data_IF_929830593417
#
_entry.id   IF_929830593417
#
_cell.length_a   1.000
_cell.length_b   1.000
_cell.length_c   1.000
_cell.angle_alpha   90.00
_cell.angle_beta   90.00
_cell.angle_gamma   90.00
#
_symmetry.space_group_name_H-M   'P 1'
#
loop_
_entity.id
_entity.type
_entity.pdbx_description
1 polymer ?
#
# COMPACT_ATOMS: atom_id res chain seq x y z
N UNK A 1 16.83 -29.21 -45.10
CA UNK A 1 16.14 -29.83 -44.98
C UNK A 1 16.64 -30.93 -43.42
N UNK A 2 16.85 -29.88 -42.25
CA UNK A 2 17.15 -30.55 -40.68
C UNK A 2 15.99 -30.52 -40.02
N UNK A 3 15.36 -31.31 -39.27
CA UNK A 3 14.40 -31.42 -38.66
C UNK A 3 14.90 -30.93 -36.88
N UNK A 4 14.88 -30.11 -36.62
CA UNK A 4 14.52 -29.86 -34.72
C UNK A 4 13.72 -30.46 -33.76
N UNK A 5 13.72 -30.97 -33.11
CA UNK A 5 12.89 -31.69 -32.29
C UNK A 5 12.61 -30.66 -30.89
N UNK A 6 11.53 -30.51 -30.92
CA UNK A 6 10.96 -29.17 -29.49
C UNK A 6 10.90 -30.28 -28.71
N UNK A 7 11.33 -29.93 -27.65
CA UNK A 7 11.24 -30.86 -26.22
C UNK A 7 10.20 -30.35 -25.12
N UNK A 8 8.94 -31.23 -25.56
CA UNK A 8 7.82 -31.03 -24.33
C UNK A 8 7.93 -31.35 -22.55
N UNK A 9 8.63 -29.86 -21.93
CA UNK A 9 8.53 -30.28 -20.50
C UNK A 9 7.27 -30.15 -19.63
N UNK A 10 6.78 -31.50 -19.61
CA UNK A 10 5.62 -31.95 -18.75
C UNK A 10 5.80 -31.34 -17.55
N UNK A 11 5.17 -30.31 -16.50
CA UNK A 11 5.07 -29.96 -15.49
C UNK A 11 4.10 -31.25 -14.80
N UNK A 12 5.04 -32.31 -13.83
CA UNK A 12 4.20 -33.12 -12.73
C UNK A 12 3.86 -32.48 -11.48
N UNK A 13 2.99 -31.88 -11.10
CA UNK A 13 2.60 -31.20 -10.15
C UNK A 13 2.52 -32.43 -8.60
N UNK A 14 2.95 -32.57 -7.64
CA UNK A 14 3.83 -33.15 -6.87
C UNK A 14 2.62 -32.54 -5.47
N UNK A 15 1.46 -33.06 -4.87
CA UNK A 15 0.97 -33.03 -3.99
C UNK A 15 1.50 -33.46 -3.06
N UNK A 16 1.19 -32.72 -1.81
CA UNK A 16 2.42 -33.16 -0.32
C UNK A 16 0.86 -33.12 0.49
N UNK A 17 0.56 -34.17 0.98
CA UNK A 17 -0.63 -34.28 1.95
C UNK A 17 -0.18 -34.31 3.40
N UNK A 18 0.44 -33.23 4.20
CA UNK A 18 0.95 -33.21 5.07
C UNK A 18 -0.12 -33.23 6.49
N UNK A 19 -0.25 -34.81 7.30
CA UNK A 19 -0.63 -35.10 7.98
C UNK A 19 -0.56 -34.21 9.78
N UNK A 20 -1.49 -33.99 10.41
CA UNK A 20 -1.61 -33.30 11.54
C UNK A 20 -1.50 -34.14 12.45
N UNK A 21 -0.46 -34.30 13.47
CA UNK A 21 -0.40 -35.38 14.50
C UNK A 21 -0.67 -34.39 15.95
N UNK A 22 -1.67 -33.91 16.11
CA UNK A 22 -2.31 -33.78 17.89
C UNK A 22 -1.31 -34.61 18.99
N UNK A 23 -0.83 -33.69 19.38
CA UNK A 23 -0.14 -34.29 21.14
C UNK A 23 -0.41 -32.80 21.97
N UNK A 24 -1.21 -33.76 22.87
CA UNK A 24 -1.94 -33.17 23.71
C UNK A 24 -0.80 -33.15 25.04
N UNK A 25 -0.44 -32.36 26.21
CA UNK A 25 -0.46 -32.72 27.41
C UNK A 25 -0.99 -31.51 28.25
N UNK A 26 -1.21 -32.08 29.49
CA UNK A 26 -1.69 -31.41 30.46
C UNK A 26 -1.52 -31.13 31.34
N UNK A 27 -1.68 -30.20 32.50
CA UNK A 27 -1.71 -29.48 33.92
C UNK A 27 -0.52 -29.35 34.59
N UNK A 28 -0.63 -27.73 35.75
CA UNK A 28 -0.02 -27.55 36.03
C UNK A 28 -0.27 -26.23 37.04
N UNK A 29 -1.44 -26.12 37.43
CA UNK A 29 -1.90 -24.76 38.44
C UNK A 29 -1.04 -24.96 39.97
N UNK A 30 -0.69 -24.00 39.89
CA UNK A 30 -0.46 -23.20 41.42
C UNK A 30 -0.16 -21.81 41.67
N UNK A 31 -1.36 -21.98 42.84
CA UNK A 31 -1.64 -20.32 43.68
C UNK A 31 -1.17 -19.69 44.32
N UNK A 32 -1.31 -18.86 43.95
CA UNK A 32 -0.20 -18.02 45.67
C UNK A 32 -0.69 -16.16 45.56
N UNK A 33 -1.55 -16.39 46.77
CA UNK A 33 -2.18 -14.54 47.41
C UNK A 33 -1.16 -13.87 47.83
N UNK A 34 -1.72 -12.62 47.26
CA UNK A 34 -1.13 -11.51 47.99
C UNK A 34 -2.07 -9.99 48.05
N UNK A 35 -2.97 -9.91 49.03
CA UNK A 35 -3.15 -8.59 49.16
C UNK A 35 -2.75 -7.40 49.54
N UNK A 36 -2.51 -6.13 48.68
CA UNK A 36 -2.70 -5.23 49.75
C UNK A 36 -3.14 -3.83 49.24
N UNK A 37 -4.06 -3.33 49.50
CA UNK A 37 -5.14 -2.60 49.55
C UNK A 37 -4.68 -1.26 50.07
N UNK A 38 -4.89 -0.26 49.72
CA UNK A 38 -4.44 1.33 50.07
C UNK A 38 -5.21 2.09 48.92
N UNK A 39 -6.02 2.88 49.92
CA UNK A 39 -6.90 3.63 49.60
C UNK A 39 -6.34 4.77 49.48
N UNK A 40 -6.63 5.85 48.64
CA UNK A 40 -6.29 7.16 48.82
C UNK A 40 -6.84 8.24 47.85
N UNK A 41 -8.26 8.59 48.09
CA UNK A 41 -8.82 9.65 47.62
C UNK A 41 -8.12 11.29 47.63
N UNK A 42 -8.96 11.13 46.23
CA UNK A 42 -8.67 12.97 46.68
C UNK A 42 -8.70 13.53 45.07
N UNK A 43 -9.63 15.01 45.24
CA UNK A 43 -10.36 15.60 44.38
C UNK A 43 -9.87 16.37 43.19
N UNK A 44 -10.69 16.32 42.28
CA UNK A 44 -11.34 17.08 41.43
C UNK A 44 -10.35 18.19 40.14
N UNK A 45 -10.32 17.93 39.16
CA UNK A 45 -10.03 19.39 38.32
C UNK A 45 -10.49 19.08 36.86
N UNK A 46 -11.56 20.21 36.77
CA UNK A 46 -12.12 20.37 35.41
C UNK A 46 -11.17 20.51 34.78
N UNK A 47 -10.19 19.99 33.52
CA UNK A 47 -9.76 20.75 32.40
C UNK A 47 -10.18 20.21 31.46
N UNK A 48 -11.19 21.01 30.31
CA UNK A 48 -11.79 21.48 29.20
C UNK A 48 -10.96 20.17 28.36
N UNK A 49 -11.62 19.66 27.53
CA UNK A 49 -11.38 18.33 26.12
C UNK A 49 -11.25 19.97 24.98
N UNK A 50 -10.02 20.67 25.09
CA UNK A 50 -9.59 20.92 23.69
C UNK A 50 -9.71 19.93 22.28
N UNK A 51 -10.92 20.68 21.34
CA UNK A 51 -10.71 19.78 20.39
C UNK A 51 -9.44 19.25 19.87
N UNK A 52 -9.01 18.36 19.00
CA UNK A 52 -7.93 18.20 18.48
C UNK A 52 -8.40 19.45 17.02
N UNK A 53 -6.74 19.67 17.26
CA UNK A 53 -6.56 21.08 16.07
C UNK A 53 -6.29 19.88 14.90
N UNK A 54 -7.07 20.68 13.96
CA UNK A 54 -7.05 19.70 12.46
C UNK A 54 -5.01 19.95 12.12
N UNK A 55 -4.69 18.77 11.60
CA UNK A 55 -3.26 18.84 11.26
C UNK A 55 -2.85 19.60 10.43
N UNK A 56 -2.34 21.25 10.42
CA UNK A 56 -1.60 21.52 9.23
C UNK A 56 -0.84 20.96 8.66
N UNK A 57 -1.51 21.20 7.30
CA UNK A 57 -0.72 20.59 6.36
C UNK A 57 0.64 20.70 5.98
N UNK A 58 1.27 20.22 5.50
CA UNK A 58 2.76 20.83 5.31
C UNK A 58 3.17 21.96 4.88
N UNK A 59 3.97 22.54 5.00
CA UNK A 59 4.57 23.66 5.26
C UNK A 59 5.46 24.05 4.06
N UNK A 60 4.73 25.07 3.41
CA UNK A 60 5.34 25.17 1.60
C UNK A 60 6.68 25.97 1.75
N UNK A 61 7.44 24.97 0.88
CA UNK A 61 9.10 25.68 0.87
C UNK A 61 9.35 27.05 0.77
N UNK A 62 10.42 27.57 1.48
CA UNK A 62 10.74 29.21 0.83
C UNK A 62 11.29 29.26 -0.28
N UNK A 63 10.16 30.26 -1.20
CA UNK A 63 10.47 30.09 -2.64
C UNK A 63 9.02 29.85 -3.38
N UNK A 64 8.45 29.34 -2.28
CA UNK A 64 6.62 28.54 -2.96
C UNK A 64 6.73 27.11 -3.62
N UNK A 65 5.60 26.65 -4.09
CA UNK A 65 5.86 25.73 -4.95
C UNK A 65 6.09 25.93 -6.19
N UNK A 66 6.50 24.71 -7.25
CA UNK A 66 6.66 25.30 -8.33
C UNK A 66 5.19 24.79 -8.98
N UNK A 67 4.74 25.66 -10.26
CA UNK A 67 4.08 25.82 -11.54
C UNK A 67 3.99 23.98 -11.80
N UNK A 68 3.08 23.28 -11.84
CA UNK A 68 2.96 22.02 -12.83
C UNK A 68 2.63 22.03 -13.30
N UNK A 69 3.03 22.62 -14.29
CA UNK A 69 2.97 22.71 -16.25
C UNK A 69 1.45 22.12 -16.27
N UNK A 70 1.09 22.77 -17.87
CA UNK A 70 -0.67 21.69 -17.88
C UNK A 70 -0.75 20.82 -17.94
N UNK A 71 -1.12 20.54 -16.84
CA UNK A 71 -1.69 18.97 -16.65
C UNK A 71 -3.03 18.92 -17.10
N UNK A 72 -3.51 17.12 -17.41
CA UNK A 72 -4.33 17.27 -18.21
C UNK A 72 -5.80 17.17 -17.08
N UNK A 73 -6.63 18.21 -17.11
CA UNK A 73 -7.99 18.41 -16.43
C UNK A 73 -8.37 17.23 -16.01
N UNK A 74 -8.84 16.86 -14.50
CA UNK A 74 -9.82 16.25 -13.92
C UNK A 74 -11.34 15.79 -14.90
N UNK A 75 -11.68 14.58 -14.99
CA UNK A 75 -12.97 14.63 -15.17
C UNK A 75 -13.98 13.84 -14.21
N UNK A 76 -15.12 14.30 -14.09
CA UNK A 76 -16.30 13.99 -13.25
C UNK A 76 -17.23 12.76 -14.08
N UNK A 77 -16.36 11.91 -14.30
CA UNK A 77 -17.09 10.41 -15.19
C UNK A 77 -18.00 9.89 -14.13
N UNK A 78 -17.57 9.35 -13.82
CA UNK A 78 -18.40 8.75 -12.86
C UNK A 78 -18.66 8.93 -11.20
N UNK A 79 -19.64 8.46 -10.70
CA UNK A 79 -19.93 8.85 -9.12
C UNK A 79 -20.41 7.75 -8.26
N UNK A 80 -20.24 7.23 -7.21
CA UNK A 80 -21.18 6.58 -6.28
C UNK A 80 -21.28 7.15 -5.34
N UNK A 81 -22.00 6.87 -4.43
CA UNK A 81 -22.04 7.05 -3.09
C UNK A 81 -21.90 6.15 -1.62
N UNK A 82 -21.42 6.31 -0.83
CA UNK A 82 -21.00 4.90 0.16
C UNK A 82 -22.13 4.73 0.66
N UNK A 83 -22.28 3.32 0.98
CA UNK A 83 -23.98 2.81 1.77
C UNK A 83 -23.48 2.74 2.91
N UNK A 84 -24.19 2.51 3.60
CA UNK A 84 -23.74 1.71 5.31
C UNK A 84 -24.12 0.54 5.04
N UNK A 85 -23.34 -0.71 4.97
CA UNK A 85 -23.20 -1.97 5.11
C UNK A 85 -23.11 -2.75 6.23
N UNK A 86 -22.51 -2.09 7.44
CA UNK A 86 -22.69 -2.17 8.91
C UNK A 86 -22.69 -1.85 10.13
N UNK A 87 -23.19 -1.99 11.24
CA UNK A 87 -22.64 -1.10 12.50
C UNK A 87 -23.02 -2.12 13.67
N UNK A 88 -21.81 -2.63 14.23
CA UNK A 88 -21.54 -3.14 15.28
C UNK A 88 -20.92 -2.86 16.14
N UNK A 89 -21.64 -2.54 17.32
CA UNK A 89 -21.17 -1.73 18.70
C UNK A 89 -20.54 -0.59 18.62
N UNK A 90 -20.95 0.33 17.55
CA UNK A 90 -20.60 1.84 17.45
C UNK A 90 -19.47 1.87 16.44
N UNK A 91 -18.92 0.83 15.95
CA UNK A 91 -17.92 0.69 14.35
C UNK A 91 -19.14 0.58 13.19
N UNK A 92 -18.81 1.78 11.97
CA UNK A 92 -20.03 1.73 11.40
C UNK A 92 -18.84 1.06 10.16
N UNK A 93 -19.63 0.50 8.94
CA UNK A 93 -18.90 0.41 7.94
C UNK A 93 -19.69 0.90 7.04
N UNK A 94 -18.90 1.88 5.91
CA UNK A 94 -19.19 2.22 4.47
C UNK A 94 -18.60 1.63 3.67
N UNK A 95 -19.13 1.24 2.45
CA UNK A 95 -18.88 0.23 0.84
C UNK A 95 -19.40 1.05 -0.10
N UNK A 96 -18.94 1.06 -1.37
CA UNK A 96 -19.55 0.96 -2.50
C UNK A 96 -18.48 0.10 -3.33
N UNK A 97 -18.64 -0.28 -4.50
CA UNK A 97 -17.95 -0.79 -5.50
C UNK A 97 -17.61 0.38 -6.67
N UNK A 98 -16.34 0.43 -6.90
CA UNK A 98 -15.22 1.57 -8.05
C UNK A 98 -16.40 1.60 -8.77
N UNK A 99 -16.83 2.49 -9.03
CA UNK A 99 -17.24 3.15 -10.48
C UNK A 99 -16.40 2.66 -11.79
N UNK A 100 -16.30 1.60 -12.01
CA UNK A 100 -15.20 1.17 -13.04
C UNK A 100 -15.70 0.87 -14.26
N UNK A 101 -15.23 1.45 -15.72
CA UNK A 101 -16.02 1.49 -17.15
C UNK A 101 -16.53 0.64 -17.75
N UNK A 102 -16.57 -0.92 -17.30
CA UNK A 102 -17.39 -1.82 -17.29
C UNK A 102 -16.54 -2.80 -17.10
N UNK A 103 -16.82 -3.85 -17.62
CA UNK A 103 -16.03 -5.41 -17.32
C UNK A 103 -15.26 -4.95 -18.42
N UNK A 104 -13.98 -5.48 -17.99
CA UNK A 104 -12.10 -6.49 -17.98
C UNK A 104 -12.57 -7.33 -18.99
N UNK A 105 -11.71 -7.36 -20.28
CA UNK A 105 -11.08 -8.39 -20.32
C UNK A 105 -9.96 -9.01 -19.23
N UNK A 106 -9.48 -8.50 -18.79
CA UNK A 106 -8.56 -8.77 -17.63
C UNK A 106 -9.02 -8.51 -16.10
N UNK A 107 -8.45 -8.34 -15.00
CA UNK A 107 -9.02 -8.07 -13.91
C UNK A 107 -9.04 -6.36 -13.05
N UNK A 108 -9.94 -6.31 -12.68
CA UNK A 108 -10.24 -5.18 -11.70
C UNK A 108 -9.96 -4.96 -10.46
N UNK A 109 -8.13 -4.57 -10.54
CA UNK A 109 -8.42 -4.83 -8.95
C UNK A 109 -7.14 -3.39 -8.29
N UNK A 110 -7.18 -3.05 -7.13
CA UNK A 110 -5.78 -2.47 -6.37
C UNK A 110 -4.83 -2.69 -5.99
N UNK A 111 -3.42 -2.53 -6.39
CA UNK A 111 -2.18 -2.93 -6.09
C UNK A 111 -1.28 -2.20 -5.17
N UNK A 112 -1.53 -0.74 -5.11
CA UNK A 112 -1.26 0.49 -4.89
C UNK A 112 -1.72 0.84 -4.01
N UNK A 113 -1.17 1.35 -2.75
CA UNK A 113 -1.77 1.64 -0.99
C UNK A 113 -1.73 3.47 -1.63
N UNK A 114 -3.53 3.41 -1.60
CA UNK A 114 -3.93 4.95 -1.83
C UNK A 114 -3.66 6.17 -0.36
N UNK A 115 -3.68 7.33 -0.62
CA UNK A 115 -3.69 8.54 0.13
C UNK A 115 -4.07 8.86 0.68
N UNK A 116 -4.77 9.67 2.37
CA UNK A 116 -5.43 10.56 2.80
C UNK A 116 -4.88 12.42 2.27
N UNK A 117 -5.51 13.17 2.34
CA UNK A 117 -4.98 14.33 2.09
C UNK A 117 -5.26 14.96 2.84
N UNK A 118 -5.73 14.51 4.04
CA UNK A 118 -5.68 15.47 5.32
C UNK A 118 -7.07 16.74 5.20
N UNK A 119 -7.41 16.61 4.35
CA UNK A 119 -8.54 17.57 4.07
C UNK A 119 -10.12 17.11 3.78
N UNK A 120 -10.38 15.45 4.37
CA UNK A 120 -11.15 14.64 3.96
C UNK A 120 -11.38 14.14 3.02
N UNK A 121 -10.40 14.69 2.31
CA UNK A 121 -10.19 13.42 0.79
C UNK A 121 -9.47 12.53 0.91
N UNK A 122 -9.39 11.13 -0.01
CA UNK A 122 -8.94 10.34 0.05
C UNK A 122 -8.49 10.00 -1.78
N UNK A 123 -7.23 10.03 -2.39
CA UNK A 123 -6.85 9.25 -3.39
C UNK A 123 -6.48 8.19 -3.80
N UNK A 124 -6.88 6.89 -4.71
CA UNK A 124 -6.48 5.67 -4.73
C UNK A 124 -7.04 5.48 -6.57
N UNK A 125 -6.32 3.98 -7.19
CA UNK A 125 -6.49 3.76 -8.18
C UNK A 125 -6.62 2.39 -7.91
N UNK A 126 -7.46 2.08 -9.67
CA UNK A 126 -7.80 0.60 -9.97
C UNK A 126 -7.54 0.79 -11.39
N UNK A 127 -6.59 -0.34 -11.94
CA UNK A 127 -6.04 -0.94 -13.11
C UNK A 127 -7.08 -2.25 -13.66
N UNK A 128 -6.73 -2.29 -14.70
CA UNK A 128 -7.73 -3.52 -15.51
C UNK A 128 -6.98 -4.81 -15.81
N UNK A 129 -5.66 -4.76 -15.57
CA UNK A 129 -4.87 -5.63 -15.45
C UNK A 129 -4.26 -6.09 -17.20
N UNK A 130 -5.16 -5.70 -18.03
CA UNK A 130 -4.57 -5.61 -19.72
C UNK A 130 -3.32 -5.70 -20.45
N UNK A 131 -2.66 -6.29 -20.99
CA UNK A 131 -1.50 -5.95 -21.43
C UNK A 131 -1.49 -4.68 -22.33
N UNK A 132 -2.13 -4.95 -24.11
CA UNK A 132 -2.89 -4.29 -25.11
C UNK A 132 -3.30 -3.09 -24.50
N UNK A 133 -3.32 -2.10 -24.62
CA UNK A 133 -4.47 -0.78 -24.58
C UNK A 133 -4.58 -0.81 -22.91
N UNK A 134 -3.71 -1.12 -22.19
CA UNK A 134 -3.64 -1.21 -20.40
C UNK A 134 -4.09 -0.39 -19.86
N UNK A 135 -5.16 0.07 -18.77
CA UNK A 135 -5.57 1.33 -18.69
C UNK A 135 -5.05 1.11 -16.76
N UNK A 136 -5.29 2.48 -16.08
CA UNK A 136 -5.76 2.70 -14.78
C UNK A 136 -6.45 3.72 -14.86
N UNK A 137 -7.24 3.71 -13.58
CA UNK A 137 -8.14 4.79 -13.30
C UNK A 137 -7.76 5.41 -12.08
N UNK A 138 -8.07 6.60 -11.98
CA UNK A 138 -7.93 7.44 -10.82
C UNK A 138 -9.23 8.08 -9.68
N UNK A 139 -9.16 7.90 -8.35
CA UNK A 139 -10.78 8.16 -7.84
C UNK A 139 -10.09 8.80 -6.61
N UNK A 140 -10.89 9.59 -6.66
CA UNK A 140 -11.08 10.53 -5.15
C UNK A 140 -12.55 10.47 -3.98
N UNK A 141 -11.72 9.79 -3.05
CA UNK A 141 -13.44 10.03 -2.04
C UNK A 141 -13.07 11.30 -1.28
N UNK A 142 -14.75 11.66 -1.12
CA UNK A 142 -14.40 13.18 0.10
C UNK A 142 -15.67 12.11 0.85
N UNK A 143 -15.05 12.20 2.00
CA UNK A 143 -15.40 12.37 3.40
C UNK A 143 -17.11 13.35 3.84
N UNK A 144 -16.85 13.79 3.32
CA UNK A 144 -18.22 14.65 3.49
C UNK A 144 -19.40 14.65 2.63
N UNK A 145 -19.40 14.23 1.84
CA UNK A 145 -21.04 13.52 1.52
C UNK A 145 -20.99 11.71 0.96
N UNK A 146 -19.55 11.29 1.39
CA UNK A 146 -18.95 9.50 1.16
C UNK A 146 -18.80 9.53 -0.52
N UNK A 147 -18.78 10.37 -1.29
CA UNK A 147 -18.45 10.35 -3.00
C UNK A 147 -17.62 9.41 -3.28
N UNK A 148 -17.36 8.35 -3.79
CA UNK A 148 -16.50 8.07 -4.85
C UNK A 148 -16.25 8.41 -6.25
N UNK A 149 -15.51 9.29 -6.89
CA UNK A 149 -15.86 9.69 -8.18
C UNK A 149 -14.77 9.51 -9.20
N UNK A 150 -14.60 9.09 -9.98
CA UNK A 150 -13.15 8.53 -10.77
C UNK A 150 -13.30 9.81 -11.54
N UNK A 151 -12.06 10.26 -11.94
CA UNK A 151 -11.51 11.75 -12.35
C UNK A 151 -9.91 11.51 -13.06
N UNK A 152 -9.49 10.79 -13.48
CA UNK A 152 -8.75 10.60 -14.10
C UNK A 152 -8.34 8.88 -14.78
N UNK A 153 -7.84 8.71 -16.12
CA UNK A 153 -7.06 7.51 -16.74
C UNK A 153 -6.22 7.84 -16.77
N UNK A 154 -4.76 6.88 -16.77
CA UNK A 154 -3.31 6.90 -17.04
C UNK A 154 -3.22 6.75 -18.51
N UNK A 155 -4.25 6.80 -19.72
CA UNK A 155 -4.08 6.83 -21.14
C UNK A 155 -4.29 8.15 -21.68
N UNK A 156 -5.25 8.82 -20.71
CA UNK A 156 -5.90 9.97 -21.10
C UNK A 156 -4.60 10.80 -20.87
N UNK A 157 -3.48 10.58 -19.99
CA UNK A 157 -2.39 11.80 -19.45
C UNK A 157 -1.18 11.34 -20.11
N UNK A 158 -0.91 9.93 -20.32
CA UNK A 158 0.28 9.90 -21.31
C UNK A 158 0.32 9.56 -22.82
N UNK A 159 1.25 9.56 -23.50
CA UNK A 159 1.31 9.37 -24.69
C UNK A 159 1.07 7.73 -25.10
N UNK A 160 0.41 7.12 -25.75
CA UNK A 160 -0.30 5.64 -25.90
C UNK A 160 -0.50 5.70 -27.44
N UNK A 161 0.10 4.52 -28.41
CA UNK A 161 -0.72 4.23 -29.53
C UNK A 161 -1.41 3.09 -29.45
N UNK A 162 -2.33 3.03 -30.23
CA UNK A 162 -3.20 2.15 -30.15
C UNK A 162 -2.39 0.47 -30.40
N UNK A 163 -3.06 -0.15 -29.39
CA UNK A 163 -2.82 -2.06 -29.27
C UNK A 163 -1.02 -2.06 -28.91
N UNK A 164 -0.58 -0.75 -28.67
CA UNK A 164 0.55 -0.86 -27.83
C UNK A 164 0.22 -1.30 -26.25
N UNK A 165 1.78 -1.78 -25.45
CA UNK A 165 1.72 -2.33 -24.24
C UNK A 165 1.12 -0.91 -23.65
N UNK A 166 0.49 -1.08 -22.14
CA UNK A 166 -0.34 0.33 -21.66
C UNK A 166 0.48 -0.31 -19.85
N UNK A 167 -0.56 0.56 -19.04
CA UNK A 167 -0.30 0.56 -17.75
C UNK A 167 -1.52 0.13 -17.25
N UNK A 168 -1.28 -1.15 -17.23
CA UNK A 168 -3.13 -2.00 -16.23
C UNK A 168 -2.56 -1.57 -14.58
N UNK A 169 -1.85 -1.57 -14.00
CA UNK A 169 -1.64 -1.59 -12.70
C UNK A 169 -1.10 0.19 -11.74
N UNK A 170 -1.51 0.49 -10.95
CA UNK A 170 -0.70 1.75 -9.92
C UNK A 170 -0.46 0.68 -8.54
N UNK A 171 0.67 -0.03 -8.93
CA UNK A 171 1.35 -0.56 -7.89
C UNK A 171 2.02 -0.01 -6.30
N UNK A 172 2.71 1.01 -6.77
CA UNK A 172 3.33 1.91 -5.64
C UNK A 172 2.43 2.73 -4.62
N UNK A 173 2.99 2.62 -3.65
CA UNK A 173 2.27 3.80 -2.92
C UNK A 173 1.85 4.89 -3.39
N UNK A 174 1.17 5.73 -3.22
CA UNK A 174 1.08 7.07 -3.45
C UNK A 174 1.52 7.80 -2.55
N UNK A 175 2.24 9.17 -2.98
CA UNK A 175 3.31 9.96 -1.43
C UNK A 175 2.76 11.09 -1.69
N UNK A 176 2.60 12.33 -1.37
CA UNK A 176 2.37 13.28 -1.31
C UNK A 176 3.41 14.21 -0.96
N UNK A 177 3.68 15.57 -1.50
CA UNK A 177 5.05 16.09 -1.48
C UNK A 177 4.87 17.35 -0.23
N UNK A 178 5.17 18.49 0.17
CA UNK A 178 5.39 19.63 0.63
C UNK A 178 4.08 20.79 0.28
N UNK A 179 4.26 19.82 -1.31
CA UNK A 179 3.37 21.16 -1.75
C UNK A 179 2.15 20.65 -2.28
N UNK A 180 1.32 19.24 -1.62
CA UNK A 180 0.39 19.45 -1.59
C UNK A 180 0.13 18.00 -2.83
N UNK A 181 1.37 18.31 -3.48
CA UNK A 181 0.59 17.02 -5.03
C UNK A 181 1.00 15.75 -4.90
N UNK A 182 0.12 14.82 -5.09
CA UNK A 182 0.09 13.42 -4.89
C UNK A 182 1.19 12.97 -5.96
N UNK A 183 2.33 11.84 -6.00
CA UNK A 183 2.87 11.10 -7.08
C UNK A 183 2.57 10.04 -6.60
N UNK A 184 2.33 9.39 -8.32
CA UNK A 184 1.90 7.92 -8.61
C UNK A 184 2.97 7.32 -9.78
N UNK A 185 2.79 6.19 -9.75
CA UNK A 185 4.01 5.56 -10.77
C UNK A 185 3.17 4.46 -11.35
N UNK A 186 3.19 4.37 -13.03
CA UNK A 186 2.03 3.24 -13.29
C UNK A 186 3.12 1.79 -12.57
N UNK A 187 2.22 1.16 -13.33
CA UNK A 187 3.16 -0.20 -13.61
C UNK A 187 2.08 -0.85 -14.28
N UNK A 188 2.97 -2.21 -15.54
CA UNK A 188 2.59 -2.77 -16.36
C UNK A 188 1.42 -3.90 -16.00
N UNK A 189 0.57 -4.54 -16.30
CA UNK A 189 -0.55 -4.60 -16.19
C UNK A 189 -0.26 -6.25 -15.91
N UNK A 190 0.46 -7.27 -17.17
CA UNK A 190 0.85 -8.24 -17.49
C UNK A 190 1.95 -8.93 -17.74
N UNK A 191 2.45 -9.96 -17.55
CA UNK A 191 3.67 -10.38 -17.64
C UNK A 191 3.53 -11.75 -18.93
N UNK A 192 2.39 -11.78 -19.39
CA UNK A 192 2.37 -12.50 -20.74
C UNK A 192 2.81 -12.60 -22.03
N UNK A 193 3.19 -11.25 -21.89
CA UNK A 193 4.22 -10.85 -23.57
C UNK A 193 5.34 -9.95 -23.25
N UNK A 194 6.07 -10.11 -24.92
CA UNK A 194 7.55 -9.22 -24.72
C UNK A 194 6.88 -8.14 -24.72
N UNK A 195 6.92 -7.53 -23.22
CA UNK A 195 6.90 -5.89 -22.97
C UNK A 195 7.41 -5.07 -23.90
N UNK A 196 8.76 -5.15 -23.95
CA UNK A 196 9.64 -3.99 -24.72
C UNK A 196 9.01 -4.22 -26.40
N UNK A 197 9.14 -5.56 -26.88
CA UNK A 197 8.39 -5.47 -28.27
C UNK A 197 7.34 -4.91 -28.63
N UNK A 198 6.49 -4.88 -27.36
CA UNK A 198 5.01 -4.50 -27.74
C UNK A 198 4.83 -3.10 -27.54
N UNK A 199 5.83 -2.20 -27.70
CA UNK A 199 5.79 -1.19 -27.44
C UNK A 199 5.97 -0.40 -25.60
N UNK A 200 6.45 -0.65 -24.70
CA UNK A 200 6.08 -0.40 -23.53
C UNK A 200 7.79 -0.14 -23.61
N UNK A 201 7.55 1.31 -22.81
CA UNK A 201 8.67 2.39 -22.80
C UNK A 201 9.61 2.82 -21.57
N UNK A 202 8.93 2.17 -20.38
CA UNK A 202 9.16 2.14 -19.21
C UNK A 202 7.83 2.68 -18.45
N UNK A 203 8.04 2.65 -16.69
CA UNK A 203 7.04 3.05 -15.93
C UNK A 203 7.09 4.22 -16.30
N UNK A 204 5.82 5.29 -15.74
CA UNK A 204 5.76 6.74 -15.92
C UNK A 204 5.28 7.59 -14.48
N UNK A 205 6.07 8.33 -14.14
CA UNK A 205 5.55 9.13 -13.12
C UNK A 205 4.52 10.20 -13.00
N UNK A 206 3.53 10.47 -12.23
CA UNK A 206 2.83 10.72 -12.57
C UNK A 206 2.39 11.87 -11.63
N UNK A 207 1.99 13.45 -11.62
CA UNK A 207 1.70 14.19 -10.66
C UNK A 207 0.52 14.60 -10.30
N UNK A 208 -0.09 14.64 -9.40
CA UNK A 208 -1.78 14.65 -9.21
C UNK A 208 -1.49 15.96 -8.32
N UNK A 209 -2.45 16.70 -9.07
CA UNK A 209 -2.42 18.44 -7.90
C UNK A 209 -4.00 18.24 -7.49
N UNK A 210 -4.64 17.77 -6.16
CA UNK A 210 -5.62 18.15 -5.95
C UNK A 210 -6.12 19.53 -5.99
N UNK A 211 -5.41 20.51 -5.81
CA UNK A 211 -5.72 21.59 -5.64
C UNK A 211 -5.82 22.26 -6.93
N UNK A 212 -5.38 21.70 -7.89
CA UNK A 212 -5.28 22.53 -9.90
C UNK A 212 -6.50 21.56 -10.19
N UNK A 213 -6.56 20.08 -9.93
CA UNK A 213 -7.35 19.39 -10.29
C UNK A 213 -6.80 19.38 -11.71
N UNK A 214 -5.55 18.67 -11.52
CA UNK A 214 -4.98 18.15 -13.34
C UNK A 214 -3.71 17.17 -12.49
N UNK A 215 -3.78 15.96 -13.50
CA UNK A 215 -2.78 15.07 -13.71
C UNK A 215 -2.14 15.61 -14.98
N UNK A 216 -0.41 15.65 -14.14
CA UNK A 216 0.59 15.95 -15.07
C UNK A 216 1.68 14.41 -15.30
N UNK A 217 2.42 14.55 -16.42
CA UNK A 217 2.96 13.23 -16.82
C UNK A 217 4.72 13.49 -17.01
N UNK A 218 5.20 13.20 -15.97
CA UNK A 218 6.70 13.28 -15.89
C UNK A 218 7.87 12.52 -16.48
N UNK A 219 6.97 11.24 -17.31
CA UNK A 219 7.63 10.54 -18.32
C UNK A 219 8.68 9.23 -17.30
N UNK A 220 9.05 8.42 -18.25
CA UNK A 220 9.78 7.43 -17.22
C UNK A 220 11.30 7.86 -17.06
N UNK A 221 11.30 8.28 -15.67
CA UNK A 221 12.28 8.42 -14.63
C UNK A 221 13.62 7.54 -14.23
N UNK A 222 12.98 6.42 -13.98
CA UNK A 222 13.98 4.95 -14.27
C UNK A 222 14.30 4.51 -15.69
N UNK A 223 14.04 5.08 -16.83
CA UNK A 223 14.38 4.73 -17.88
C UNK A 223 13.13 3.51 -18.38
N UNK A 224 13.96 2.07 -19.24
CA UNK A 224 12.92 1.10 -19.67
C UNK A 224 12.19 0.51 -18.54
N UNK A 225 12.34 0.86 -17.49
CA UNK A 225 12.20 -0.17 -15.83
C UNK A 225 10.73 0.21 -15.68
N UNK A 226 10.17 -0.89 -14.64
CA UNK A 226 8.76 -0.84 -14.17
C UNK A 226 9.35 -0.04 -12.76
N UNK A 227 8.41 0.47 -12.56
CA UNK A 227 8.45 0.97 -10.95
C UNK A 227 7.29 0.75 -9.79
N UNK A 228 7.47 -0.57 -9.35
CA UNK A 228 6.43 -1.11 -8.58
C UNK A 228 6.20 -0.47 -6.75
N UNK A 229 7.03 -0.24 -6.89
CA UNK A 229 7.27 0.77 -5.55
C UNK A 229 7.83 2.29 -5.26
N UNK A 230 7.56 3.02 -4.51
CA UNK A 230 8.30 4.24 -4.15
C UNK A 230 7.74 5.08 -2.90
N UNK A 231 8.98 5.73 -2.27
CA UNK A 231 8.31 6.57 -0.63
C UNK A 231 9.22 8.18 -1.31
N UNK A 232 8.85 9.03 -0.20
CA UNK A 232 9.45 10.15 -0.03
C UNK A 232 9.75 10.51 1.26
N UNK A 233 10.91 11.45 1.01
CA UNK A 233 11.72 11.46 2.48
C UNK A 233 10.71 12.42 3.36
N UNK A 234 11.45 12.66 4.84
CA UNK A 234 10.62 13.24 5.84
C UNK A 234 10.76 14.57 5.15
N UNK A 235 11.12 15.38 4.45
CA UNK A 235 11.29 16.66 3.84
C UNK A 235 10.18 17.03 2.88
N UNK A 236 9.45 16.16 2.09
CA UNK A 236 8.45 15.78 1.32
C UNK A 236 8.97 16.50 0.11
N UNK A 237 10.62 16.10 0.06
CA UNK A 237 10.66 16.96 -1.45
C UNK A 237 11.77 15.85 -2.25
N UNK A 238 11.97 15.17 -1.79
CA UNK A 238 12.97 14.38 -2.66
C UNK A 238 12.24 12.34 -2.56
N UNK A 239 11.84 12.30 -3.38
CA UNK A 239 11.16 10.99 -4.23
C UNK A 239 12.14 9.87 -4.42
N UNK A 240 11.96 8.98 -3.80
CA UNK A 240 12.91 7.33 -4.57
C UNK A 240 11.67 6.41 -4.89
N UNK A 241 11.59 5.97 -6.15
CA UNK A 241 11.33 4.72 -6.90
C UNK A 241 11.90 3.75 -6.80
N UNK A 242 11.92 2.32 -6.49
CA UNK A 242 12.70 1.24 -6.88
C UNK A 242 12.16 0.54 -7.63
N UNK A 243 12.59 -0.04 -8.75
CA UNK A 243 12.55 -0.45 -10.02
C UNK A 243 12.96 -1.78 -10.46
N UNK A 244 12.32 -2.81 -11.21
CA UNK A 244 12.26 -3.95 -11.55
C UNK A 244 12.60 -4.44 -13.44
N UNK A 245 13.17 -4.62 -13.68
CA UNK A 245 13.40 -5.37 -15.11
C UNK A 245 12.09 -6.12 -15.29
N UNK A 246 10.64 -5.29 -16.36
CA UNK A 246 9.78 -6.52 -16.28
C UNK A 246 9.99 -7.71 -17.55
N UNK A 247 11.25 -8.28 -17.97
CA UNK A 247 11.36 -8.98 -18.70
C UNK A 247 11.89 -9.92 -17.82
N UNK A 248 12.99 -9.84 -16.97
CA UNK A 248 13.65 -10.51 -16.42
C UNK A 248 12.76 -11.02 -15.45
N UNK A 249 11.80 -10.36 -14.81
CA UNK A 249 10.98 -10.91 -13.28
C UNK A 249 10.93 -10.17 -12.54
N UNK A 250 10.12 -10.29 -11.43
CA UNK A 250 10.00 -9.35 -10.57
C UNK A 250 11.21 -9.27 -9.63
N UNK A 251 12.09 -10.17 -9.74
CA UNK A 251 13.22 -10.81 -8.71
C UNK A 251 14.10 -9.89 -8.96
N UNK A 252 14.82 -9.53 -10.41
CA UNK A 252 15.22 -8.89 -11.21
C UNK A 252 15.75 -7.47 -11.20
N UNK A 253 16.82 -7.02 -10.29
CA UNK A 253 16.96 -5.53 -9.98
C UNK A 253 17.03 -4.21 -11.60
N UNK A 254 16.15 -3.37 -11.02
CA UNK A 254 16.51 -1.79 -11.70
C UNK A 254 17.42 -0.87 -11.00
N UNK A 255 16.72 -0.17 -10.99
CA UNK A 255 17.42 1.23 -10.16
C UNK A 255 17.09 1.95 -9.33
N UNK A 256 17.40 2.61 -8.27
CA UNK A 256 17.22 3.29 -7.24
C UNK A 256 17.25 4.38 -8.12
N UNK A 257 15.90 5.12 -8.42
CA UNK A 257 15.98 6.47 -8.87
C UNK A 257 15.49 7.72 -7.95
N UNK A 258 15.90 8.77 -7.96
CA UNK A 258 16.14 9.57 -6.76
C UNK A 258 15.37 10.73 -7.64
N UNK A 259 14.37 11.33 -7.33
CA UNK A 259 14.09 12.36 -7.71
C UNK A 259 13.48 13.62 -7.15
N UNK A 260 13.99 14.81 -7.43
CA UNK A 260 13.65 15.90 -6.44
C UNK A 260 12.43 16.84 -7.05
N UNK A 261 11.51 16.57 -6.20
CA UNK A 261 9.46 17.13 -7.03
C UNK A 261 10.10 18.33 -6.53
N UNK A 262 10.70 19.11 -6.65
CA UNK A 262 10.44 20.73 -6.59
C UNK A 262 11.51 21.52 -7.88
N UNK A 263 12.41 20.38 -8.43
CA UNK A 263 12.94 20.91 -9.59
C UNK A 263 12.32 20.35 -10.68
N UNK A 264 11.69 18.76 -10.58
CA UNK A 264 10.76 17.89 -11.78
C UNK A 264 12.17 17.22 -12.27
N UNK A 265 13.93 17.09 -11.47
CA UNK A 265 14.52 16.31 -12.08
C UNK A 265 15.04 15.23 -11.40
N UNK A 266 15.69 14.29 -12.37
CA UNK A 266 16.02 12.97 -11.40
C UNK A 266 17.94 13.31 -11.36
N UNK A 267 17.65 13.26 -10.05
CA UNK A 267 19.03 13.92 -8.94
C UNK A 267 20.29 12.37 -9.33
N UNK A 268 19.65 10.91 -8.67
CA UNK A 268 20.72 9.90 -8.89
C UNK A 268 19.71 9.32 -9.57
N UNK A 269 20.64 8.01 -9.99
CA UNK A 269 20.13 6.58 -10.12
C UNK A 269 21.55 5.42 -9.99
N UNK A 270 20.75 5.15 -8.72
CA UNK A 270 21.69 4.07 -8.07
C UNK A 270 21.60 2.55 -8.30
N UNK A 271 22.33 1.87 -8.69
CA UNK A 271 22.39 -0.15 -9.09
C UNK A 271 23.49 -0.38 -8.08
N UNK A 272 21.72 -0.78 -7.44
CA UNK A 272 22.37 -1.76 -6.37
C UNK A 272 21.68 -3.28 -6.99
N UNK A 273 22.59 -3.78 -7.07
CA UNK A 273 22.45 -5.45 -7.58
C UNK A 273 21.52 -6.79 -6.55
N UNK A 274 21.87 -6.50 -5.34
CA UNK A 274 20.83 -6.79 -4.31
C UNK A 274 19.68 -5.92 -4.32
N UNK A 275 19.16 -4.56 -5.02
CA UNK A 275 18.43 -4.68 -4.40
C UNK A 275 16.89 -5.42 -4.82
N UNK A 276 15.97 -5.63 -3.43
CA UNK A 276 14.72 -6.24 -4.07
C UNK A 276 13.48 -5.63 -3.29
N UNK A 277 13.31 -4.68 -3.99
CA UNK A 277 12.72 -3.21 -3.64
C UNK A 277 11.17 -3.57 -4.00
N UNK A 278 10.70 -4.72 -4.46
CA UNK A 278 9.22 -5.22 -5.34
C UNK A 278 8.18 -4.39 -4.83
N UNK A 279 8.24 -4.37 -3.23
CA UNK A 279 7.11 -4.19 -2.60
C UNK A 279 6.99 -3.07 -1.76
N UNK A 280 7.68 -2.50 -1.24
CA UNK A 280 7.92 -1.42 0.12
C UNK A 280 9.62 -1.07 -0.20
N UNK A 281 9.58 0.84 0.01
CA UNK A 281 10.34 1.25 0.70
C UNK A 281 9.67 2.34 1.85
N UNK A 282 11.18 1.90 2.77
CA UNK A 282 10.80 2.99 4.06
C UNK A 282 11.58 3.89 4.48
N UNK A 283 10.97 4.80 5.09
CA UNK A 283 12.09 6.12 6.03
C UNK A 283 13.15 5.28 6.87
N UNK A 284 14.48 4.83 7.09
CA UNK A 284 15.15 4.62 8.37
C UNK A 284 15.19 5.91 9.51
N UNK A 285 14.73 4.85 10.80
CA UNK A 285 14.04 5.80 11.54
C UNK A 285 15.91 6.38 12.54
N UNK A 286 16.70 5.75 11.89
CA UNK A 286 18.24 6.41 12.32
C UNK A 286 18.60 7.60 11.87
N UNK A 287 18.84 7.12 10.46
CA UNK A 287 19.64 8.18 9.46
C UNK A 287 18.92 9.39 8.40
N UNK A 288 17.04 8.89 8.61
CA UNK A 288 16.14 9.42 7.42
C UNK A 288 16.14 9.16 6.26
N UNK A 289 17.16 7.99 6.14
CA UNK A 289 17.73 7.84 4.41
C UNK A 289 16.35 6.83 4.09
N UNK A 290 16.24 6.31 2.96
CA UNK A 290 15.40 5.25 2.04
C UNK A 290 15.85 4.30 2.43
N UNK A 291 15.15 3.06 3.22
CA UNK A 291 15.51 2.12 3.65
C UNK A 291 14.51 0.87 2.24
N UNK A 292 15.35 -0.01 2.20
CA UNK A 292 15.21 -1.14 0.87
C UNK A 292 15.35 -2.50 1.69
N UNK A 293 15.13 -3.25 0.67
CA UNK A 293 15.45 -5.18 1.10
C UNK A 293 16.27 -5.12 -0.35
N UNK A 294 17.46 -6.14 0.50
CA UNK A 294 18.37 -6.51 -0.25
C UNK A 294 18.54 -7.98 -0.65
N UNK A 295 17.70 -8.76 -0.12
CA UNK A 295 17.21 -10.06 -0.16
C UNK A 295 17.51 -11.13 1.23
N UNK A 296 16.81 -12.08 1.88
CA UNK A 296 17.28 -13.08 2.40
C UNK A 296 17.17 -12.32 3.97
N UNK A 297 16.10 -11.32 3.61
CA UNK A 297 15.64 -10.63 5.06
C UNK A 297 16.43 -9.30 5.03
N UNK A 298 17.41 -9.01 5.06
CA UNK A 298 18.56 -8.12 4.81
C UNK A 298 18.16 -6.55 4.07
N UNK A 299 18.18 -5.57 5.08
CA UNK A 299 17.98 -3.98 4.66
C UNK A 299 19.39 -3.41 4.15
N UNK A 300 19.15 -2.68 3.48
CA UNK A 300 20.40 -1.35 3.04
C UNK A 300 19.34 -0.11 3.30
N UNK A 301 20.14 0.87 3.25
CA UNK A 301 19.95 2.17 3.15
C UNK A 301 20.35 3.08 2.20
N UNK A 302 19.57 3.78 1.52
CA UNK A 302 20.39 4.91 0.81
C UNK A 302 20.17 6.38 1.03
N UNK A 303 21.24 6.62 0.97
CA UNK A 303 21.21 8.07 0.94
C UNK A 303 20.99 8.96 0.20
N UNK A 304 19.61 9.48 0.00
CA UNK A 304 19.21 10.26 -1.61
C UNK A 304 19.58 11.69 -1.54
N UNK A 305 20.54 12.08 -0.77
CA UNK A 305 21.27 13.51 -1.29
C UNK A 305 22.60 13.00 -1.82
N UNK A 306 23.35 12.14 -1.75
CA UNK A 306 24.76 11.58 -2.02
C UNK A 306 24.62 10.27 -2.99
N UNK A 307 23.59 9.44 -3.11
CA UNK A 307 23.31 8.41 -4.25
C UNK A 307 24.00 7.27 -3.39
N UNK A 308 24.83 7.29 -2.18
CA UNK A 308 25.63 6.08 -1.68
C UNK A 308 24.81 5.51 -0.60
N UNK A 309 25.39 4.16 -1.06
CA UNK A 309 24.34 3.62 0.12
C UNK A 309 25.22 2.01 1.25
N UNK A 310 24.41 1.88 1.94
CA UNK A 310 25.16 1.14 3.02
C UNK A 310 23.99 -0.20 3.54
N UNK A 311 24.56 -1.12 3.76
CA UNK A 311 23.88 -2.35 4.62
C UNK A 311 23.63 -2.21 5.96
N UNK A 312 22.25 -2.20 6.58
CA UNK A 312 21.67 -2.29 7.73
C UNK A 312 22.38 -3.23 8.63
N UNK A 313 22.92 -3.17 9.86
CA UNK A 313 22.99 -4.65 10.45
C UNK A 313 21.45 -4.76 11.17
N UNK A 314 20.62 -5.03 10.18
CA UNK A 314 19.12 -5.53 10.62
C UNK A 314 18.76 -6.73 9.55
N UNK A 315 18.04 -7.62 10.42
CA UNK A 315 17.61 -8.72 9.04
C UNK A 315 16.45 -9.26 9.96
N UNK A 316 15.25 -8.92 8.66
CA UNK A 316 13.80 -9.09 9.10
C UNK A 316 13.79 -10.50 9.74
N UNK A 317 12.48 -10.67 9.99
CA UNK A 317 11.74 -12.21 10.31
C UNK A 317 11.21 -12.05 8.98
N UNK A 318 11.28 -12.95 8.03
CA UNK A 318 11.28 -13.24 6.34
C UNK A 318 12.03 -13.01 5.59
N UNK A 319 11.76 -12.81 4.18
CA UNK A 319 12.62 -13.17 3.28
C UNK A 319 12.96 -11.57 2.71
N UNK A 320 11.72 -10.75 2.65
CA UNK A 320 11.95 -9.40 2.38
C UNK A 320 11.05 -7.91 2.88
N UNK A 321 10.98 -7.00 3.08
CA UNK A 321 10.15 -6.03 3.63
C UNK A 321 9.21 -5.86 2.55
N UNK A 322 7.58 -6.28 2.90
CA UNK A 322 6.29 -6.17 2.77
C UNK A 322 5.55 -4.82 2.54
N UNK A 323 5.70 -4.37 3.40
CA UNK A 323 4.88 -3.31 3.80
C UNK A 323 5.56 -2.52 5.09
N UNK A 324 5.40 -1.01 5.69
CA UNK A 324 6.05 -0.07 5.94
C UNK A 324 5.15 1.03 6.34
N UNK A 325 4.86 1.52 7.40
CA UNK A 325 4.78 2.72 7.69
C UNK A 325 5.52 3.76 7.92
N UNK A 326 5.08 5.23 7.56
CA UNK A 326 6.24 6.59 7.58
C UNK A 326 6.54 6.43 9.15
N UNK A 327 7.45 6.66 9.65
CA UNK A 327 7.87 6.99 11.15
C UNK A 327 6.42 7.84 11.61
N UNK A 328 6.67 6.81 12.93
CA UNK A 328 5.46 7.60 14.31
C UNK A 328 6.27 8.89 14.68
N UNK A 329 5.51 9.70 15.25
CA UNK A 329 6.18 10.75 16.13
C UNK A 329 7.15 10.60 17.35
N UNK A 330 7.54 9.40 17.31
CA UNK A 330 8.51 8.94 18.18
C UNK A 330 10.35 8.26 17.43
N UNK A 331 9.81 8.32 16.02
CA UNK A 331 10.41 8.13 15.51
C UNK A 331 10.46 6.55 14.97
N UNK A 332 9.78 5.67 15.55
CA UNK A 332 9.87 4.28 15.12
C UNK A 332 8.61 4.48 13.91
N UNK A 333 9.08 3.14 12.71
CA UNK A 333 8.74 2.55 11.80
C UNK A 333 7.70 1.21 12.39
N UNK A 334 6.39 1.13 11.44
CA UNK A 334 6.32 -0.21 11.72
C UNK A 334 5.77 -0.89 10.40
N UNK A 335 6.29 -2.76 10.38
CA UNK A 335 6.43 -2.75 9.09
C UNK A 335 6.20 -4.56 9.05
N UNK A 336 5.80 -4.94 7.58
CA UNK A 336 5.47 -6.68 7.84
C UNK A 336 6.45 -6.70 6.65
N UNK A 337 7.12 -8.09 7.54
CA UNK A 337 7.99 -8.85 6.10
C UNK A 337 7.17 -10.25 5.25
N UNK A 338 7.69 -10.18 4.84
CA UNK A 338 7.27 -11.36 3.82
C UNK A 338 6.62 -12.52 4.10
N UNK A 339 6.11 -13.66 2.90
CA UNK A 339 5.93 -15.11 3.00
C UNK A 339 5.17 -15.73 4.53
N UNK A 340 5.54 -15.56 5.88
CA UNK A 340 4.93 -16.04 6.63
C UNK A 340 4.21 -15.18 7.61
N UNK A 341 4.69 -13.45 7.05
CA UNK A 341 4.34 -12.18 7.39
C UNK A 341 4.24 -11.56 8.63
N UNK A 342 5.35 -11.58 8.80
CA UNK A 342 5.70 -11.04 10.60
C UNK A 342 5.41 -9.57 10.61
N UNK A 343 4.94 -9.56 11.86
CA UNK A 343 4.76 -7.77 12.16
C UNK A 343 5.92 -7.39 12.77
N UNK A 344 6.63 -6.62 12.85
CA UNK A 344 7.85 -5.90 13.50
C UNK A 344 7.92 -4.12 13.19
N UNK A 345 8.92 -3.80 14.10
CA UNK A 345 8.98 -2.53 14.71
C UNK A 345 10.66 -2.18 14.34
N UNK A 346 11.26 -1.29 14.01
CA UNK A 346 12.40 -0.44 13.76
C UNK A 346 12.69 0.78 14.76
N UNK A 347 13.19 1.10 15.96
CA UNK A 347 13.10 2.28 17.08
C UNK A 347 14.16 2.72 16.16
N UNK A 348 14.25 4.43 16.66
CA UNK A 348 15.18 5.33 16.37
C UNK A 348 16.98 4.98 16.61
N UNK A 349 17.00 3.92 17.64
CA UNK A 349 18.17 3.50 18.04
C UNK A 349 18.53 2.32 16.95
N UNK A 350 18.16 1.66 15.99
CA UNK A 350 17.94 0.99 15.15
C UNK A 350 18.07 -0.30 15.57
N UNK A 351 16.92 -0.92 16.44
CA UNK A 351 16.34 -1.92 16.88
C UNK A 351 15.83 -2.52 16.34
N UNK A 352 15.57 -3.88 15.89
CA UNK A 352 14.65 -4.16 15.02
C UNK A 352 13.81 -4.96 16.51
N UNK A 353 12.54 -4.89 16.68
CA UNK A 353 11.77 -5.92 17.73
C UNK A 353 10.77 -6.66 16.74
N UNK A 354 10.67 -7.76 16.74
CA UNK A 354 9.13 -8.96 16.45
C UNK A 354 7.97 -8.79 17.49
N UNK A 355 6.84 -8.25 16.49
CA UNK A 355 5.78 -8.19 17.16
C UNK A 355 4.46 -9.09 17.04
N UNK A 356 5.00 -10.19 15.92
CA UNK A 356 4.18 -10.99 15.72
C UNK A 356 3.34 -11.36 14.57
N UNK A 357 3.18 -12.73 14.21
CA UNK A 357 2.18 -13.35 13.07
C UNK A 357 1.32 -12.46 12.89
N UNK A 358 0.89 -11.24 11.39
CA UNK A 358 -0.17 -10.63 11.61
C UNK A 358 -1.71 -11.93 11.34
N UNK A 359 -1.51 -12.80 11.16
CA UNK A 359 -2.75 -13.60 10.96
C UNK A 359 -2.63 -14.51 9.46
N UNK A 360 -1.75 -13.85 8.94
CA UNK A 360 -1.44 -14.31 7.35
C UNK A 360 -0.76 -13.71 6.35
N UNK A 361 -0.99 -13.69 5.43
CA UNK A 361 -0.55 -12.84 4.19
C UNK A 361 -1.02 -11.41 4.18
N UNK A 362 0.07 -10.64 4.50
CA UNK A 362 -0.46 -9.15 4.60
C UNK A 362 0.39 -8.23 4.01
N UNK A 363 -0.62 -7.45 2.81
CA UNK A 363 0.15 -6.79 1.88
C UNK A 363 0.40 -4.88 2.37
N UNK A 364 -0.40 -4.56 3.51
CA UNK A 364 -0.90 -3.40 2.98
C UNK A 364 -0.71 -2.43 5.00
N UNK A 365 -0.43 -1.89 5.51
CA UNK A 365 -0.60 -1.58 6.93
C UNK A 365 -0.51 0.59 6.97
N UNK A 366 -1.27 0.25 8.06
CA UNK A 366 -1.95 1.76 8.51
C UNK A 366 -1.58 2.14 9.90
N UNK A 367 -1.34 3.49 10.06
CA UNK A 367 -1.11 3.72 11.09
C UNK A 367 -2.06 5.48 11.44
N UNK A 368 -2.60 5.50 12.97
CA UNK A 368 -2.82 6.63 13.36
C UNK A 368 -1.72 7.97 13.64
N UNK A 369 -1.49 8.90 13.18
CA UNK A 369 -0.44 10.23 12.88
C UNK A 369 -0.20 9.94 14.43
N UNK A 370 -0.67 9.80 15.39
CA UNK A 370 -0.05 9.78 17.11
C UNK A 370 0.94 8.81 17.24
N UNK A 371 0.52 7.69 15.81
CA UNK A 371 1.68 6.49 16.29
C UNK A 371 0.98 5.50 17.23
N UNK A 372 -0.01 5.38 17.95
CA UNK A 372 -0.71 4.60 19.00
C UNK A 372 -1.14 3.63 18.64
N UNK A 373 -1.42 3.31 17.36
CA UNK A 373 -2.37 2.09 16.55
C UNK A 373 -2.14 1.77 14.92
N UNK A 374 -1.54 0.91 15.20
CA UNK A 374 -1.54 0.06 13.18
C UNK A 374 -2.85 -1.05 12.89
N UNK A 375 -2.70 -1.12 11.77
CA UNK A 375 -4.04 -1.25 10.77
C UNK A 375 -3.81 -2.62 9.90
N UNK A 376 -3.90 -3.45 9.50
CA UNK A 376 -4.04 -4.08 8.64
C UNK A 376 -5.08 -5.36 8.34
N UNK A 377 -5.13 -6.09 7.06
CA UNK A 377 -6.05 -7.27 6.84
C UNK A 377 -5.11 -8.18 6.52
N UNK A 378 -4.98 -9.40 7.33
CA UNK A 378 -4.71 -10.55 7.14
C UNK A 378 -4.94 -11.46 5.62
N UNK A 379 -4.43 -12.31 4.67
CA UNK A 379 -4.93 -13.04 3.82
C UNK A 379 -5.41 -12.21 2.71
N UNK A 380 -4.42 -10.50 2.74
CA UNK A 380 -4.51 -9.87 1.59
C UNK A 380 -4.47 -10.89 0.28
N UNK A 381 -3.91 -11.22 -0.15
CA UNK A 381 -3.50 -12.05 -1.73
C UNK A 381 -5.09 -12.73 -2.32
N UNK A 382 -6.10 -12.38 -2.05
CA UNK A 382 -7.25 -13.01 -2.78
C UNK A 382 -7.95 -14.29 -1.98
N UNK A 383 -7.21 -14.84 -0.07
CA UNK A 383 -7.35 -15.08 0.73
C UNK A 383 -8.46 -15.00 1.39
N UNK A 384 -8.29 -13.60 2.06
CA UNK A 384 -9.31 -12.54 3.20
C UNK A 384 -10.49 -13.35 3.50
N UNK A 385 -11.22 -13.33 2.55
CA UNK A 385 -13.52 -14.22 3.34
C UNK A 385 -12.61 -15.75 3.45
N UNK A 386 -11.74 -16.36 3.43
CA UNK A 386 -11.42 -17.86 4.18
C UNK A 386 -10.90 -17.50 5.41
N UNK A 387 -10.61 -16.48 5.84
CA UNK A 387 -10.53 -15.90 7.56
C UNK A 387 -11.64 -14.75 8.21
N UNK A 388 -12.40 -14.72 7.59
CA UNK A 388 -13.62 -13.52 7.60
C UNK A 388 -13.35 -12.04 7.05
N UNK A 389 -12.16 -11.91 6.68
CA UNK A 389 -11.59 -10.38 5.95
C UNK A 389 -11.72 -9.53 6.73
N UNK A 390 -11.42 -9.93 8.18
CA UNK A 390 -11.08 -9.26 9.24
C UNK A 390 -10.06 -7.81 9.57
N UNK A 391 -10.25 -6.47 9.67
CA UNK A 391 -9.47 -5.74 10.12
C UNK A 391 -8.74 -5.83 11.37
N UNK A 392 -7.79 -6.47 11.60
CA UNK A 392 -6.90 -5.98 12.71
C UNK A 392 -6.28 -4.98 12.75
N UNK A 393 -6.29 -4.65 14.74
CA UNK A 393 -5.44 -3.22 14.93
C UNK A 393 -4.26 -3.83 15.80
N UNK A 394 -3.38 -3.31 16.44
CA UNK A 394 -2.60 -3.45 17.40
C UNK A 394 -2.64 -2.05 17.67
N UNK A 395 -2.00 -1.83 19.39
CA UNK A 395 -1.97 -1.16 20.28
C UNK A 395 -0.52 -0.97 20.33
N UNK A 396 0.21 -0.10 19.87
CA UNK A 396 1.45 0.57 19.93
C UNK A 396 2.71 0.15 21.12
N UNK A 397 1.77 0.62 21.77
CA UNK A 397 2.38 1.09 23.54
C UNK A 397 2.45 -0.56 24.35
N UNK A 398 1.31 -1.29 24.00
CA UNK A 398 0.97 -2.70 24.77
C UNK A 398 1.63 -3.87 23.47
N UNK A 399 1.30 -3.74 22.65
CA UNK A 399 1.28 -4.88 21.42
C UNK A 399 -0.14 -6.19 21.49
N UNK A 400 -1.00 -5.18 22.03
CA UNK A 400 -2.39 -6.19 22.42
C UNK A 400 -2.67 -5.77 21.04
N UNK A 401 -3.08 -6.82 19.87
CA UNK A 401 -3.79 -7.06 18.97
C UNK A 401 -5.14 -7.24 19.11
N UNK A 402 -6.13 -6.45 18.37
CA UNK A 402 -7.76 -6.61 18.70
C UNK A 402 -8.37 -7.00 16.99
N UNK A 403 -9.84 -7.38 16.65
CA UNK A 403 -9.91 -7.36 15.57
C UNK A 403 -10.92 -6.26 15.89
N UNK A 404 -11.04 -4.95 14.87
CA UNK A 404 -12.11 -4.30 14.94
C UNK A 404 -13.02 -4.37 14.33
N UNK A 405 -13.15 -4.84 13.18
CA UNK A 405 -14.49 -5.74 12.42
C UNK A 405 -14.19 -6.97 11.17
N UNK A 406 -15.31 -7.81 11.53
CA UNK A 406 -15.29 -8.65 10.10
C UNK A 406 -15.64 -8.04 9.06
N UNK A 407 -15.60 -7.79 7.56
CA UNK A 407 -15.96 -7.45 6.50
C UNK A 407 -17.27 -8.91 5.30
N UNK A 408 -16.57 -9.75 6.26
CA UNK A 408 -17.38 -11.29 5.69
C UNK A 408 -18.68 -11.18 5.31
N UNK A 409 -19.71 -11.17 6.15
CA UNK A 409 -21.09 -11.25 6.25
C UNK A 409 -21.19 -10.05 5.58
N UNK A 410 -20.96 -8.72 6.03
CA UNK A 410 -21.49 -7.38 5.22
C UNK A 410 -21.60 -7.65 3.81
N UNK A 411 -20.23 -7.80 3.03
CA UNK A 411 -20.14 -8.04 1.49
C UNK A 411 -20.93 -9.31 1.07
N UNK A 412 -21.08 -10.20 1.50
CA UNK A 412 -21.80 -11.46 0.99
C UNK A 412 -23.13 -11.08 0.89
N UNK A 413 -23.57 -10.43 2.08
CA UNK A 413 -25.29 -9.93 2.22
C UNK A 413 -25.63 -8.91 1.92
N UNK A 414 -24.71 -7.78 1.67
CA UNK A 414 -25.28 -6.47 1.04
C UNK A 414 -24.66 -6.02 -0.16
N UNK A 415 -23.41 -6.43 -0.57
CA UNK A 415 -22.45 -6.35 -1.55
C UNK A 415 -22.78 -7.65 -3.00
N UNK A 416 -22.89 -9.25 -2.64
CA UNK A 416 -23.28 -10.20 -2.97
C UNK A 416 -21.70 -10.74 -3.51
N UNK A 417 -20.51 -10.49 -2.52
CA UNK A 417 -19.29 -10.31 -3.33
C UNK A 417 -18.51 -10.84 -1.56
N UNK A 418 -17.32 -12.03 -2.39
CA UNK A 418 -16.32 -12.35 -1.49
C UNK A 418 -15.24 -11.17 -1.34
N UNK A 419 -14.89 -11.00 0.13
CA UNK A 419 -13.75 -9.63 -0.15
C UNK A 419 -12.37 -10.24 -0.12
N UNK A 420 -11.49 -9.94 -1.01
CA UNK A 420 -10.36 -11.16 -1.14
C UNK A 420 -9.01 -10.43 -0.45
N UNK A 421 -8.93 -8.92 0.03
CA UNK A 421 -7.89 -8.37 0.62
C UNK A 421 -7.36 -7.49 0.21
N UNK A 422 -7.29 -6.74 0.87
CA UNK A 422 -6.46 -5.15 0.34
C UNK A 422 -5.28 -5.17 0.27
N UNK A 423 -4.43 -4.06 -0.62
CA UNK A 423 -3.08 -3.39 -1.04
C UNK A 423 -3.29 -2.32 -0.18
N UNK A 424 -4.29 -1.64 0.30
CA UNK A 424 -4.39 -0.17 0.74
C UNK A 424 -4.72 0.18 1.97
N UNK A 425 -4.58 0.21 3.35
CA UNK A 425 -5.14 0.62 4.65
C UNK A 425 -4.31 1.85 5.02
N UNK A 426 -5.23 2.88 4.53
CA UNK A 426 -4.63 4.40 5.46
C UNK A 426 -5.84 4.64 5.98
N UNK A 427 -5.64 5.69 7.16
CA UNK A 427 -5.89 5.82 8.63
C UNK A 427 -6.05 7.89 8.21
N UNK A 428 -6.96 8.26 8.54
CA UNK A 428 -7.37 9.17 8.41
C UNK A 428 -8.68 10.28 9.10
N UNK A 429 -8.17 10.94 10.01
CA UNK A 429 -9.67 11.94 11.01
C UNK A 429 -9.89 11.10 11.74
N UNK A 430 -10.10 9.72 11.96
CA UNK A 430 -10.97 9.07 12.91
C UNK A 430 -11.62 7.48 11.82
N UNK A 431 -11.06 7.65 10.71
CA UNK A 431 -12.00 6.66 9.54
C UNK A 431 -10.44 5.63 9.33
N UNK A 432 -10.49 4.41 9.11
CA UNK A 432 -9.70 3.82 8.21
C UNK A 432 -10.54 3.41 6.51
N UNK A 433 -9.59 3.51 5.48
CA UNK A 433 -10.05 3.63 4.51
C UNK A 433 -9.13 2.42 3.42
N UNK A 434 -9.97 1.93 2.89
CA UNK A 434 -9.46 0.43 2.27
C UNK A 434 -9.99 0.80 0.95
N UNK A 435 -9.31 -0.05 0.09
CA UNK A 435 -9.31 -0.18 -1.51
C UNK A 435 -9.09 -1.93 -1.50
N UNK A 436 -10.35 -2.79 -1.36
CA UNK A 436 -10.43 -4.24 -0.86
C UNK A 436 -10.83 -5.15 -2.14
N UNK A 437 -10.01 -5.38 -2.83
CA UNK A 437 -10.53 -6.36 -3.97
C UNK A 437 -11.25 -7.58 -3.41
N UNK A 438 -12.30 -8.15 -4.50
CA UNK A 438 -13.33 -8.73 -4.36
C UNK A 438 -13.51 -9.60 -5.56
N UNK A 439 -14.50 -11.00 -5.42
CA UNK A 439 -14.72 -11.42 -6.55
C UNK A 439 -16.38 -11.79 -6.25
N UNK A 440 -17.38 -12.02 -7.16
CA UNK A 440 -18.24 -12.78 -7.33
C UNK A 440 -18.73 -13.76 -6.36
N UNK A 441 -19.72 -14.21 -5.56
CA UNK A 441 -19.72 -15.22 -4.56
C UNK A 441 -19.36 -16.72 -5.30
N UNK A 442 -19.26 -17.06 -6.63
CA UNK A 442 -19.19 -18.00 -7.03
C UNK A 442 -17.82 -18.59 -7.64
N UNK A 443 -17.24 -17.27 -7.34
CA UNK A 443 -15.22 -17.15 -7.78
C UNK A 443 -14.76 -16.86 -6.49
N UNK A 444 -13.92 -17.97 -6.21
CA UNK A 444 -12.88 -18.06 -4.97
C UNK A 444 -11.62 -17.14 -5.02
N UNK A 445 -11.21 -16.33 -5.91
CA UNK A 445 -9.95 -16.21 -6.48
C UNK A 445 -9.80 -14.40 -5.68
N UNK A 446 -10.95 -13.75 -5.23
CA UNK A 446 -10.87 -12.83 -4.66
C UNK A 446 -10.50 -11.13 -5.13
N UNK A 447 -10.78 -11.79 -6.74
CA UNK A 447 -10.03 -10.62 -7.70
C UNK A 447 -11.56 -10.67 -8.51
N UNK A 448 -11.45 -9.35 -9.19
CA UNK A 448 -12.50 -9.16 -10.09
C UNK A 448 -13.24 -7.87 -10.07
N UNK A 449 -13.32 -7.50 -8.80
CA UNK A 449 -13.86 -6.29 -8.88
C UNK A 449 -13.36 -5.63 -7.61
N UNK A 450 -13.11 -4.03 -7.32
CA UNK A 450 -12.68 -3.42 -6.49
C UNK A 450 -13.95 -2.09 -4.92
N UNK A 451 -13.54 -2.77 -4.20
CA UNK A 451 -14.95 -2.27 -3.42
C UNK A 451 -14.03 -1.29 -2.66
N UNK A 452 -14.53 -0.03 -2.12
CA UNK A 452 -14.11 1.29 -1.46
C UNK A 452 -14.55 1.12 -0.06
N UNK A 453 -14.20 0.89 1.04
CA UNK A 453 -14.03 0.92 2.16
C UNK A 453 -13.97 1.46 3.23
N UNK A 454 -15.08 2.30 3.69
CA UNK A 454 -15.05 3.48 5.25
C UNK A 454 -15.25 2.83 6.32
N UNK A 455 -14.17 2.38 7.59
CA UNK A 455 -14.54 1.94 8.86
C UNK A 455 -14.78 3.51 9.87
N UNK A 456 -15.79 3.61 10.02
CA UNK A 456 -15.44 4.92 11.67
C UNK A 456 -15.68 4.14 12.85
N UNK A 457 -15.90 5.09 13.75
CA UNK A 457 -15.61 4.67 14.88
C UNK A 457 -14.79 3.96 15.73
N UNK A 458 -13.93 3.92 15.40
CA UNK A 458 -12.55 3.07 15.56
C UNK A 458 -11.78 3.88 16.74
#
# INVERSE_FOLDING_TARGET
MRITQKRLVAWVGALVVSSLLVAACSSGAQTGDGISTTTGADTGDTSGSSAPTASEGPTPPPGGCPARGDGVPWGDDASVTLEQISDDDGVVVYAAEYPLPGPTEGLWTQWGQGIALGDGRHLSAVGDHLGADANSYFFVYDAADRTLTRFADVLSVVPHEEGAFGYGKIHAQMVQDRCGTVWATTYWGTRDDLVYENGYEGDRLLAIDPGGRTVTDHGPIAGEYGMPTMTITSDGVTLVAGSVDVESGEEDTGVLTVFDTSTSEVVHQVDDPRQFGFRALGIDPVSGGVMYGIGDGELAVLDPSTGEFEDLDITLPGDWLRAITRPAPDGTVYGISDDESFLFSISPNGSLTELGEPGGTTTSIGMTPDGTRVFWMPEAHGGAWEVGANIMSMDTASGEVTEVVSLLDSFEEELGLLPGGTYSTVYDDGRLILGVNASDLDDDSGFGTVVLVVVEGI
#
